data_IF_307343215125
#
_entry.id   IF_307343215125
#
_cell.length_a   1.000
_cell.length_b   1.000
_cell.length_c   1.000
_cell.angle_alpha   90.00
_cell.angle_beta   90.00
_cell.angle_gamma   90.00
#
_symmetry.space_group_name_H-M   'P 1'
#
loop_
_entity.id
_entity.type
_entity.pdbx_description
1 polymer ?
#
# COMPACT_ATOMS: atom_id res chain seq x y z
N UNK A 1 22.18 -20.80 20.99
CA UNK A 1 21.76 -20.34 21.80
C UNK A 1 20.72 -19.33 21.58
N UNK A 2 19.01 -19.08 21.75
CA UNK A 2 18.07 -18.10 21.26
C UNK A 2 18.75 -16.72 21.55
N UNK A 3 18.58 -15.87 21.05
CA UNK A 3 18.45 -14.80 20.96
C UNK A 3 17.54 -14.13 21.59
N UNK A 4 17.51 -14.36 23.30
CA UNK A 4 16.20 -13.65 23.32
C UNK A 4 16.28 -12.36 24.01
N UNK A 5 16.98 -11.46 23.07
CA UNK A 5 17.20 -10.15 23.29
C UNK A 5 16.76 -9.33 21.91
N UNK A 6 15.57 -8.78 21.98
CA UNK A 6 14.97 -8.39 20.82
C UNK A 6 15.21 -6.78 20.96
N UNK A 7 15.51 -6.12 19.94
CA UNK A 7 15.80 -4.78 19.63
C UNK A 7 14.33 -3.86 19.58
N UNK A 8 14.08 -2.80 20.44
CA UNK A 8 12.93 -1.70 20.02
C UNK A 8 13.42 -0.78 19.19
N UNK A 9 13.12 -0.17 18.16
CA UNK A 9 13.39 0.94 17.71
C UNK A 9 11.74 1.94 17.90
N UNK A 10 12.11 3.34 17.89
CA UNK A 10 11.26 3.84 18.29
C UNK A 10 12.04 5.35 17.49
N UNK A 11 11.38 5.63 16.73
CA UNK A 11 11.69 6.40 15.75
C UNK A 11 10.39 7.30 14.83
N UNK A 12 10.74 8.41 14.06
CA UNK A 12 9.42 9.97 13.32
C UNK A 12 10.09 9.37 12.06
N UNK A 13 9.17 9.36 10.95
CA UNK A 13 9.39 9.22 10.16
C UNK A 13 7.79 9.45 8.85
N UNK A 14 7.51 9.99 8.11
CA UNK A 14 6.34 10.03 7.07
C UNK A 14 6.31 8.58 6.91
N UNK A 15 4.88 8.60 6.99
CA UNK A 15 4.28 6.77 6.40
C UNK A 15 4.76 6.44 5.27
N UNK A 16 5.02 7.52 4.27
CA UNK A 16 5.00 7.05 2.76
C UNK A 16 6.70 6.86 2.52
N UNK A 17 7.64 7.58 3.56
CA UNK A 17 9.33 7.51 3.22
C UNK A 17 9.93 5.88 3.76
N UNK A 18 8.43 5.96 4.99
CA UNK A 18 8.68 4.42 5.75
C UNK A 18 8.45 3.44 5.10
N UNK A 19 7.50 3.65 4.57
CA UNK A 19 7.09 2.33 3.54
C UNK A 19 7.74 1.62 2.30
N UNK A 20 8.29 3.26 2.06
CA UNK A 20 9.41 2.23 0.26
C UNK A 20 10.97 2.18 1.10
N UNK A 21 11.48 3.08 2.39
CA UNK A 21 12.89 3.15 2.85
C UNK A 21 13.39 2.24 3.82
N UNK A 22 12.65 2.94 4.65
CA UNK A 22 13.23 2.18 6.43
C UNK A 22 12.46 0.97 6.65
N UNK A 23 11.60 0.87 6.20
CA UNK A 23 10.57 -0.77 6.79
C UNK A 23 11.34 -1.79 5.58
N UNK A 24 11.78 -2.07 4.77
CA UNK A 24 11.89 -2.50 3.72
C UNK A 24 13.52 -3.17 4.00
N UNK A 25 14.64 -1.68 4.53
CA UNK A 25 15.70 -1.75 5.07
C UNK A 25 15.85 -2.61 6.07
N UNK A 26 14.98 -2.48 6.84
CA UNK A 26 15.36 -3.32 8.28
C UNK A 26 14.67 -4.74 8.29
N UNK A 27 13.82 -4.84 7.19
CA UNK A 27 13.00 -6.42 6.96
C UNK A 27 14.02 -7.06 6.28
N UNK A 28 14.99 -6.39 5.66
CA UNK A 28 15.84 -7.17 4.29
C UNK A 28 17.35 -7.40 5.59
N UNK A 29 17.29 -6.37 6.24
CA UNK A 29 18.82 -6.58 7.31
C UNK A 29 18.73 -7.87 8.40
N UNK A 30 17.10 -8.18 8.60
CA UNK A 30 16.99 -8.90 9.70
C UNK A 30 16.80 -10.69 8.84
N UNK A 31 16.36 -10.41 7.50
CA UNK A 31 16.43 -11.07 7.01
C UNK A 31 17.28 -11.67 6.45
N UNK A 32 18.68 -11.49 6.07
CA UNK A 32 19.91 -11.74 6.28
C UNK A 32 20.54 -12.06 7.98
N UNK A 33 20.09 -11.70 8.47
CA UNK A 33 20.94 -12.30 9.60
C UNK A 33 21.72 -11.19 10.09
N UNK A 34 21.90 -9.78 9.81
CA UNK A 34 22.50 -8.82 9.99
C UNK A 34 21.89 -7.57 10.81
N UNK A 35 20.85 -8.53 11.49
CA UNK A 35 20.04 -7.29 12.48
C UNK A 35 19.09 -8.46 13.21
N UNK A 36 19.23 -7.90 14.86
CA UNK A 36 18.64 -8.91 15.99
C UNK A 36 17.13 -8.57 15.44
N UNK A 37 16.24 -9.78 15.94
CA UNK A 37 14.70 -9.74 15.79
C UNK A 37 14.11 -8.30 16.32
N UNK A 38 13.34 -7.52 15.56
CA UNK A 38 13.37 -5.96 15.46
C UNK A 38 11.86 -5.57 15.56
N UNK A 39 11.70 -5.05 16.79
CA UNK A 39 9.80 -4.37 16.90
C UNK A 39 10.38 -3.02 16.51
N UNK A 40 9.36 -2.14 15.50
CA UNK A 40 9.72 -0.80 15.06
C UNK A 40 8.46 -0.38 15.81
N UNK A 41 8.30 1.09 16.06
CA UNK A 41 7.47 1.86 16.59
C UNK A 41 7.85 3.33 15.94
N UNK A 42 7.16 3.37 14.61
CA UNK A 42 7.40 4.44 13.38
C UNK A 42 5.95 5.13 13.79
N UNK A 43 6.33 6.78 14.57
CA UNK A 43 5.06 7.75 14.69
C UNK A 43 5.64 8.58 13.44
N UNK A 44 4.26 9.22 12.67
CA UNK A 44 3.97 9.88 11.34
C UNK A 44 4.66 11.10 12.05
N UNK A 45 5.39 11.48 11.70
CA UNK A 45 5.87 13.36 11.37
C UNK A 45 4.54 14.41 11.39
N UNK A 46 4.13 13.56 9.18
CA UNK A 46 4.18 14.10 8.47
C UNK A 46 2.74 13.31 7.95
N UNK A 47 1.62 14.25 7.62
CA UNK A 47 0.98 13.55 6.35
C UNK A 47 1.28 13.55 5.10
N UNK A 48 0.97 12.00 4.98
CA UNK A 48 1.49 11.45 3.55
C UNK A 48 0.72 10.13 3.27
N UNK A 49 0.84 10.14 1.69
CA UNK A 49 0.55 8.86 1.12
C UNK A 49 1.05 8.01 0.45
N UNK A 50 0.96 6.97 -0.10
CA UNK A 50 1.57 6.10 -1.36
C UNK A 50 0.44 5.69 -1.83
N UNK A 51 0.96 5.22 -3.06
CA UNK A 51 0.10 4.94 -4.69
C UNK A 51 0.50 3.66 -5.35
N UNK A 52 0.04 2.85 -5.33
CA UNK A 52 0.06 1.75 -6.07
C UNK A 52 1.56 1.74 -7.02
N UNK A 53 1.99 0.26 -7.56
CA UNK A 53 2.68 0.56 -8.28
C UNK A 53 2.28 0.47 -9.80
N UNK A 54 1.54 0.46 -9.99
CA UNK A 54 0.41 0.35 -11.06
C UNK A 54 -0.20 1.98 -11.31
N UNK A 55 -0.31 2.63 -10.44
CA UNK A 55 -1.19 3.70 -10.63
C UNK A 55 -0.61 4.82 -10.95
N UNK A 56 -1.32 6.19 -12.05
CA UNK A 56 -0.34 7.04 -12.64
C UNK A 56 -0.62 8.07 -11.45
N UNK A 57 0.27 8.97 -10.80
CA UNK A 57 0.60 9.76 -9.61
C UNK A 57 -0.29 10.71 -10.38
N UNK A 58 -0.48 11.05 -11.26
CA UNK A 58 -1.51 12.47 -12.12
C UNK A 58 -2.61 11.84 -11.73
N UNK A 59 -3.18 10.75 -12.34
CA UNK A 59 -4.63 10.69 -12.04
C UNK A 59 -5.49 10.13 -10.94
N UNK A 60 -4.09 9.54 -9.83
CA UNK A 60 -4.41 9.31 -8.26
C UNK A 60 -4.86 10.48 -7.25
N UNK A 61 -3.74 11.46 -7.84
CA UNK A 61 -3.22 12.18 -6.70
C UNK A 61 -3.64 13.97 -7.37
N UNK A 62 -4.27 14.79 -6.46
CA UNK A 62 -4.17 16.21 -7.05
C UNK A 62 -2.32 16.79 -6.13
N UNK A 63 -1.53 16.39 -7.18
CA UNK A 63 -0.14 17.00 -6.49
C UNK A 63 0.19 17.79 -6.48
N UNK A 64 -0.30 19.10 -7.21
CA UNK A 64 -0.43 20.15 -6.60
C UNK A 64 -0.48 20.60 -5.15
N UNK A 65 -1.61 20.35 -4.92
CA UNK A 65 -1.98 20.31 -3.65
C UNK A 65 -1.09 19.81 -2.33
N UNK A 66 -1.03 18.56 -2.71
CA UNK A 66 -0.13 17.94 -2.12
C UNK A 66 1.13 18.58 -1.51
N UNK A 67 1.64 19.19 -2.79
CA UNK A 67 3.01 20.10 -2.30
C UNK A 67 2.39 21.63 -1.46
N UNK A 68 1.45 21.94 -1.98
CA UNK A 68 1.20 23.23 -0.98
C UNK A 68 0.48 22.94 0.21
N UNK A 69 -0.02 21.86 0.92
CA UNK A 69 0.23 21.54 1.78
C UNK A 69 0.81 20.41 2.67
N UNK A 70 1.96 20.09 2.08
CA UNK A 70 3.08 19.71 2.78
C UNK A 70 2.89 18.26 3.19
N UNK A 71 2.22 17.51 1.96
CA UNK A 71 1.43 15.88 2.07
C UNK A 71 2.79 15.40 1.26
N UNK A 72 3.68 14.35 2.01
CA UNK A 72 4.66 13.56 1.22
C UNK A 72 3.75 12.20 0.38
N UNK A 73 4.50 12.33 -0.62
CA UNK A 73 3.83 11.01 -1.56
C UNK A 73 5.14 10.34 -2.40
N UNK A 74 4.33 9.03 -2.41
CA UNK A 74 5.76 8.25 -2.71
C UNK A 74 5.19 7.35 -3.85
N UNK A 75 5.44 6.45 -4.80
CA UNK A 75 4.86 4.99 -5.69
C UNK A 75 5.60 3.90 -4.58
N UNK A 76 4.67 3.05 -3.82
CA UNK A 76 5.17 1.95 -3.57
C UNK A 76 5.19 0.90 -4.40
N UNK A 77 6.58 -0.13 -4.15
CA UNK A 77 6.48 -1.38 -4.89
C UNK A 77 5.04 -2.13 -4.91
N UNK A 78 4.19 -2.42 -4.30
CA UNK A 78 3.40 -3.21 -4.01
C UNK A 78 2.07 -2.59 -4.99
N UNK A 79 1.30 -3.93 -4.95
CA UNK A 79 -0.39 -2.92 -5.71
C UNK A 79 -0.70 -2.89 -4.68
N UNK A 80 -2.62 -2.35 -5.61
CA UNK A 80 -3.55 -1.64 -4.64
C UNK A 80 -3.62 -0.15 -4.34
N UNK A 81 -4.64 0.60 -4.14
CA UNK A 81 -5.37 1.90 -4.29
C UNK A 81 -4.44 2.55 -3.41
N UNK A 82 -4.48 4.01 -3.57
CA UNK A 82 -4.17 5.48 -2.84
C UNK A 82 -4.22 4.54 -1.33
N UNK A 83 -3.12 4.92 -0.21
CA UNK A 83 -2.95 4.74 1.43
C UNK A 83 -2.50 5.76 1.69
N UNK A 84 -3.60 6.87 2.48
CA UNK A 84 -3.36 8.15 3.17
C UNK A 84 -2.94 7.68 4.51
N UNK A 85 -1.89 8.26 5.39
CA UNK A 85 -2.04 8.13 6.90
C UNK A 85 -1.63 9.80 7.23
N UNK A 86 -2.21 9.97 8.18
CA UNK A 86 -2.11 11.53 8.73
C UNK A 86 -1.39 11.49 9.61
N UNK A 87 -0.41 12.64 9.84
CA UNK A 87 0.16 12.95 10.84
C UNK A 87 0.14 12.56 12.43
N UNK A 88 0.78 12.02 13.56
CA UNK A 88 0.41 11.26 14.85
C UNK A 88 -0.05 9.95 14.72
N UNK A 89 -0.38 9.73 14.06
CA UNK A 89 -0.52 7.79 13.45
C UNK A 89 0.71 7.33 13.29
N UNK A 90 0.53 6.04 13.89
CA UNK A 90 1.77 5.73 13.73
C UNK A 90 1.68 4.08 13.08
N UNK A 91 2.90 3.08 12.81
CA UNK A 91 3.18 1.89 12.71
C UNK A 91 3.66 0.78 13.89
N UNK A 92 3.49 -0.04 14.57
CA UNK A 92 4.03 -0.61 14.85
C UNK A 92 4.19 -2.07 14.16
N UNK A 93 5.86 -2.77 13.74
CA UNK A 93 6.15 -3.59 12.71
C UNK A 93 6.64 -4.33 13.99
N UNK A 94 6.20 -5.58 13.78
CA UNK A 94 7.29 -6.94 14.14
C UNK A 94 7.78 -7.42 12.91
N UNK A 95 9.48 -7.59 13.05
CA UNK A 95 10.82 -7.71 12.00
C UNK A 95 11.06 -9.02 12.81
N UNK A 96 10.15 -10.14 12.67
CA UNK A 96 10.60 -11.85 13.58
C UNK A 96 10.63 -12.99 12.84
N UNK A 97 12.65 -13.76 12.78
CA UNK A 97 12.48 -14.89 12.57
C UNK A 97 11.41 -15.96 12.68
N UNK A 98 10.67 -16.60 12.17
CA UNK A 98 9.80 -17.36 12.28
C UNK A 98 10.71 -19.44 12.70
N UNK A 99 11.86 -18.69 13.08
CA UNK A 99 13.15 -20.01 13.58
C UNK A 99 13.03 -19.85 15.18
N UNK A 100 12.59 -18.69 15.50
CA UNK A 100 12.27 -18.43 17.08
C UNK A 100 11.15 -19.26 17.53
N UNK A 101 11.14 -19.89 18.31
CA UNK A 101 9.82 -20.54 19.19
C UNK A 101 8.65 -19.78 19.47
N UNK A 102 8.75 -18.62 19.68
CA UNK A 102 7.19 -17.83 19.74
C UNK A 102 6.93 -17.66 18.66
N UNK A 103 7.65 -17.21 17.71
CA UNK A 103 7.23 -16.36 16.45
C UNK A 103 6.62 -17.56 15.41
N UNK A 104 5.01 -17.80 14.93
CA UNK A 104 4.70 -18.33 14.17
C UNK A 104 5.07 -17.78 13.02
N UNK A 105 4.91 -19.62 12.40
CA UNK A 105 5.35 -19.63 10.90
C UNK A 105 4.37 -19.62 9.83
N UNK A 106 2.88 -19.54 10.00
CA UNK A 106 2.00 -19.26 9.19
C UNK A 106 1.40 -18.18 9.27
N UNK A 107 0.46 -17.37 8.55
CA UNK A 107 -0.41 -16.37 8.78
C UNK A 107 -1.45 -17.08 9.16
N UNK A 108 -2.47 -18.02 9.38
CA UNK A 108 -3.40 -18.28 10.16
C UNK A 108 -3.07 -18.37 11.77
N UNK A 109 -1.98 -18.29 11.79
CA UNK A 109 -1.52 -18.86 13.28
C UNK A 109 -0.88 -17.10 14.22
N UNK A 110 -0.48 -16.41 12.71
CA UNK A 110 0.54 -14.96 13.27
C UNK A 110 -0.81 -14.23 13.64
N UNK A 111 -1.98 -14.04 12.79
CA UNK A 111 -3.33 -12.96 13.28
C UNK A 111 -3.69 -13.55 13.94
N UNK A 112 -4.19 -14.49 14.73
CA UNK A 112 -4.87 -14.42 16.30
C UNK A 112 -4.32 -14.22 17.10
N UNK A 113 -2.89 -14.96 17.28
CA UNK A 113 -1.61 -14.77 18.54
C UNK A 113 -1.72 -13.54 18.40
N UNK A 114 -1.00 -12.32 17.45
CA UNK A 114 -1.08 -11.42 17.40
C UNK A 114 -1.93 -9.88 17.97
N UNK A 115 -2.71 -10.47 16.86
CA UNK A 115 -4.05 -9.36 17.32
C UNK A 115 -4.85 -9.77 18.46
N UNK A 116 -4.87 -10.73 19.02
CA UNK A 116 -5.74 -10.94 20.56
C UNK A 116 -4.69 -10.46 21.46
N UNK A 117 -3.72 -10.70 21.66
CA UNK A 117 -2.47 -10.15 22.38
C UNK A 117 -2.71 -8.73 22.45
N UNK A 118 -2.17 -8.13 21.22
CA UNK A 118 -2.30 -6.75 20.83
C UNK A 118 -3.90 -5.94 21.43
N UNK A 119 -5.22 -6.48 21.12
CA UNK A 119 -6.40 -6.27 22.23
C UNK A 119 -6.86 -6.58 23.23
N UNK A 120 -6.22 -7.53 23.99
CA UNK A 120 -6.01 -7.86 25.48
C UNK A 120 -5.24 -6.40 26.16
N UNK A 121 -3.63 -6.09 25.39
CA UNK A 121 -2.98 -4.78 25.63
C UNK A 121 -3.93 -3.68 25.97
N UNK A 122 -4.58 -3.52 25.11
CA UNK A 122 -5.25 -2.08 24.69
C UNK A 122 -6.34 -1.71 25.76
N UNK A 123 -7.01 -3.51 25.79
CA UNK A 123 -7.87 -3.24 27.14
C UNK A 123 -7.78 -2.71 28.10
N UNK A 124 -6.43 -3.98 28.58
CA UNK A 124 -6.03 -3.31 29.66
C UNK A 124 -5.69 -2.06 30.39
N UNK A 125 -4.61 -2.07 29.43
CA UNK A 125 -4.04 -0.71 29.75
C UNK A 125 -5.13 0.69 29.55
N UNK A 126 -5.95 0.69 28.77
CA UNK A 126 -6.93 2.06 28.54
C UNK A 126 -8.18 1.78 29.07
N UNK A 127 -8.54 0.47 29.07
CA UNK A 127 -9.79 0.08 29.74
C UNK A 127 -11.35 -0.17 28.78
N UNK A 128 -10.88 0.21 28.00
CA UNK A 128 -12.00 0.07 26.42
C UNK A 128 -12.05 -1.35 25.97
N UNK A 129 -13.16 -1.93 25.19
CA UNK A 129 -13.42 -3.23 25.14
C UNK A 129 -12.82 -3.52 23.51
N UNK A 130 -11.61 -3.75 23.34
CA UNK A 130 -10.57 -3.85 22.10
C UNK A 130 -10.94 -5.66 22.01
N UNK A 131 -11.20 -5.62 20.86
CA UNK A 131 -11.46 -7.47 20.51
C UNK A 131 -10.76 -7.41 18.77
N UNK A 132 -10.10 -8.60 19.21
CA UNK A 132 -9.66 -9.09 17.61
C UNK A 132 -10.39 -9.41 16.76
N UNK A 133 -10.91 -9.16 15.63
CA UNK A 133 -12.41 -9.42 14.44
C UNK A 133 -11.25 -10.30 13.88
N UNK A 134 -11.22 -11.25 13.44
CA UNK A 134 -10.64 -12.16 12.14
C UNK A 134 -11.21 -11.38 10.63
N UNK A 135 -10.48 -11.60 10.12
CA UNK A 135 -9.15 -12.17 9.74
C UNK A 135 -7.73 -11.45 10.72
N UNK A 136 -8.03 -9.36 9.82
CA UNK A 136 -6.67 -9.41 10.15
C UNK A 136 -7.43 -8.00 11.24
N UNK A 137 -8.02 -7.72 12.04
CA UNK A 137 -8.92 -6.41 12.24
C UNK A 137 -8.89 -6.05 14.22
N UNK A 138 -8.66 -5.39 14.38
CA UNK A 138 -8.52 -4.95 16.32
C UNK A 138 -10.38 -4.07 16.26
N UNK A 139 -10.94 -4.25 16.34
CA UNK A 139 -12.23 -3.10 17.08
C UNK A 139 -12.28 -3.30 18.36
N UNK A 140 -12.92 -2.05 18.82
CA UNK A 140 -13.94 -1.05 19.39
C UNK A 140 -15.28 -1.43 19.45
N UNK A 141 -16.47 -1.95 19.90
CA UNK A 141 -17.90 -2.36 19.69
C UNK A 141 -18.53 -2.47 18.14
N UNK A 142 -17.31 -3.01 17.41
CA UNK A 142 -17.37 -3.00 15.67
C UNK A 142 -16.94 -1.89 14.97
N UNK A 143 -16.42 -0.95 15.53
CA UNK A 143 -15.54 -0.25 14.91
C UNK A 143 -14.02 -0.35 14.90
N UNK A 144 -13.42 -0.45 13.39
CA UNK A 144 -12.31 -0.88 13.37
C UNK A 144 -11.57 0.24 13.80
N UNK A 145 -10.18 0.02 14.86
CA UNK A 145 -9.20 0.54 15.62
C UNK A 145 -8.29 0.17 14.76
N UNK A 146 -7.82 -0.54 14.26
CA UNK A 146 -6.35 -1.07 13.67
C UNK A 146 -6.65 -1.77 12.19
N UNK A 147 -6.17 -1.07 11.26
CA UNK A 147 -5.72 -2.44 10.31
C UNK A 147 -4.52 -2.95 10.14
N UNK A 148 -4.29 -4.31 9.85
CA UNK A 148 -3.13 -4.64 9.38
C UNK A 148 -2.51 -5.70 8.65
N UNK A 149 -1.14 -5.75 8.22
CA UNK A 149 -0.81 -6.16 6.86
C UNK A 149 0.10 -7.74 7.43
N UNK A 150 0.06 -8.80 7.06
CA UNK A 150 1.29 -9.57 7.18
C UNK A 150 2.03 -10.51 6.27
N UNK A 151 3.33 -10.43 6.25
CA UNK A 151 4.17 -11.07 5.58
C UNK A 151 4.88 -12.02 6.04
N UNK A 152 5.05 -13.32 5.54
CA UNK A 152 6.34 -14.09 6.01
C UNK A 152 6.67 -14.95 5.14
N UNK A 153 7.99 -14.35 4.41
CA UNK A 153 8.96 -14.22 3.21
C UNK A 153 10.97 -14.87 3.63
N UNK A 154 11.45 -15.42 3.60
CA UNK A 154 12.48 -15.62 3.94
C UNK A 154 12.86 -15.90 4.87
N UNK A 155 11.85 -16.69 5.73
CA UNK A 155 12.12 -17.00 7.27
C UNK A 155 12.06 -16.00 8.05
N UNK A 156 11.26 -14.97 7.71
CA UNK A 156 10.96 -13.80 8.81
C UNK A 156 9.34 -13.48 8.79
N UNK A 157 9.01 -13.56 9.62
CA UNK A 157 7.30 -12.42 9.86
C UNK A 157 7.65 -11.18 10.06
N UNK A 158 6.77 -10.58 9.23
CA UNK A 158 6.66 -8.96 8.99
C UNK A 158 4.99 -8.36 8.87
N UNK A 159 5.07 -8.48 10.34
CA UNK A 159 3.63 -7.93 10.74
C UNK A 159 3.52 -6.51 11.40
N UNK A 160 2.17 -5.85 10.36
CA UNK A 160 2.69 -4.35 10.54
C UNK A 160 1.18 -4.05 11.04
N UNK A 161 0.94 -3.20 12.18
CA UNK A 161 -0.27 -2.72 12.45
C UNK A 161 -0.23 -1.30 12.46
N UNK A 162 -1.25 -0.49 11.89
CA UNK A 162 -1.29 0.48 12.28
C UNK A 162 -2.20 1.61 13.16
N UNK A 163 -1.93 1.98 13.84
CA UNK A 163 -2.38 2.71 15.26
C UNK A 163 -2.81 4.20 14.43
N UNK A 164 -3.91 4.15 14.50
CA UNK A 164 -4.70 5.69 13.90
C UNK A 164 -4.34 6.06 15.87
N UNK A 165 -3.34 7.11 16.46
CA UNK A 165 -3.88 7.30 17.11
C UNK A 165 -4.63 8.61 17.98
N UNK A 166 -5.01 9.77 16.59
CA UNK A 166 -6.08 10.90 16.16
C UNK A 166 -6.88 10.17 14.89
N UNK A 167 -8.04 10.63 14.79
CA UNK A 167 -8.72 10.18 13.53
C UNK A 167 -7.77 10.98 12.41
N UNK A 168 -8.17 9.75 11.55
CA UNK A 168 -7.96 10.10 10.04
C UNK A 168 -8.68 11.77 9.21
N UNK A 169 -7.56 12.66 9.27
CA UNK A 169 -8.34 13.80 8.36
C UNK A 169 -9.27 13.19 7.00
N UNK A 170 -10.30 13.19 7.37
CA UNK A 170 -10.91 12.64 6.04
C UNK A 170 -11.15 13.55 4.84
N UNK A 171 -11.47 14.92 5.44
CA UNK A 171 -11.32 15.79 4.31
C UNK A 171 -10.18 16.21 3.77
N UNK A 172 -9.18 16.06 4.45
CA UNK A 172 -7.31 16.25 3.59
C UNK A 172 -7.06 15.71 2.80
N UNK A 173 -7.79 13.76 3.20
CA UNK A 173 -7.51 12.66 2.29
C UNK A 173 -8.06 12.57 0.82
N UNK A 174 -9.44 13.41 1.15
CA UNK A 174 -10.34 13.47 0.23
C UNK A 174 -9.75 14.58 -0.87
N UNK A 175 -9.50 15.56 -0.42
CA UNK A 175 -8.67 16.66 -1.04
C UNK A 175 -7.44 16.15 -2.20
N UNK A 176 -6.74 15.56 -1.10
CA UNK A 176 -5.47 14.97 -2.28
C UNK A 176 -6.05 13.86 -3.12
N UNK A 177 -6.73 12.66 -2.51
CA UNK A 177 -7.30 11.95 -3.85
C UNK A 177 -8.75 12.15 -4.72
N UNK A 178 -8.37 13.02 -5.71
CA UNK A 178 -9.72 13.58 -6.32
C UNK A 178 -10.70 12.09 -6.94
N UNK A 179 -11.40 11.92 -6.27
CA UNK A 179 -12.54 10.70 -6.36
C UNK A 179 -12.60 10.47 -7.88
N UNK A 180 -12.39 9.31 -8.26
CA UNK A 180 -12.47 9.26 -10.09
C UNK A 180 -14.51 9.36 -9.55
N UNK A 181 -15.02 10.10 -11.06
CA UNK A 181 -16.72 10.35 -11.04
C UNK A 181 -17.21 8.63 -10.65
N UNK A 182 -16.89 7.39 -11.27
CA UNK A 182 -17.07 6.27 -11.06
C UNK A 182 -17.13 5.95 -9.36
N UNK A 183 -16.55 5.99 -8.39
CA UNK A 183 -16.20 5.89 -7.71
C UNK A 183 -16.89 7.08 -6.55
N UNK A 184 -17.23 8.28 -6.71
CA UNK A 184 -18.30 9.10 -6.12
C UNK A 184 -19.33 8.28 -6.17
N UNK A 185 -20.03 7.81 -7.21
CA UNK A 185 -21.63 7.05 -7.15
C UNK A 185 -21.86 6.32 -6.51
N UNK A 186 -20.72 5.48 -5.42
CA UNK A 186 -20.72 4.55 -4.47
C UNK A 186 -20.87 5.23 -3.23
N UNK A 187 -20.16 6.36 -3.23
CA UNK A 187 -20.48 6.81 -1.32
C UNK A 187 -21.27 8.40 -0.99
N UNK A 188 -21.98 7.06 -0.26
CA UNK A 188 -22.12 7.85 1.17
C UNK A 188 -21.08 8.12 1.68
N UNK A 189 -20.24 9.19 2.20
CA UNK A 189 -19.29 9.94 2.86
C UNK A 189 -19.43 10.29 4.32
N UNK A 190 -20.54 9.69 4.53
CA UNK A 190 -21.13 9.54 6.05
C UNK A 190 -21.04 8.70 6.71
N UNK A 191 -20.02 7.59 6.34
CA UNK A 191 -20.47 5.80 7.06
C UNK A 191 -18.93 5.37 7.02
N UNK A 192 -17.67 6.38 6.75
CA UNK A 192 -16.37 6.10 7.37
C UNK A 192 -16.39 6.57 8.71
N UNK A 193 -17.14 7.66 9.06
CA UNK A 193 -16.84 8.12 10.77
C UNK A 193 -17.19 6.48 11.90
N UNK A 194 -18.27 6.10 11.05
CA UNK A 194 -19.30 5.21 11.72
C UNK A 194 -18.44 3.98 11.94
N UNK A 195 -17.60 4.05 10.69
CA UNK A 195 -16.98 2.28 10.78
C UNK A 195 -15.64 2.19 11.65
N UNK A 196 -14.87 3.22 11.49
CA UNK A 196 -13.72 3.13 12.39
C UNK A 196 -13.45 4.45 13.59
N UNK A 197 -11.92 4.07 14.06
CA UNK A 197 -12.29 4.54 15.65
C UNK A 197 -10.35 5.10 15.71
N UNK A 198 -10.31 5.72 16.23
CA UNK A 198 -8.83 6.30 16.73
C UNK A 198 -8.64 5.83 18.55
N UNK A 199 -7.13 5.54 18.92
CA UNK A 199 -6.86 5.33 20.23
C UNK A 199 -7.12 6.55 21.40
N UNK A 200 -6.62 7.85 21.14
CA UNK A 200 -6.98 8.74 21.71
C UNK A 200 -8.63 8.93 22.10
N UNK A 201 -9.47 8.83 21.06
CA UNK A 201 -10.82 8.70 21.18
C UNK A 201 -11.50 7.82 22.07
N UNK A 202 -10.99 6.28 21.94
CA UNK A 202 -11.24 5.02 22.93
C UNK A 202 -10.30 5.12 24.34
N UNK A 203 -9.36 5.54 24.25
CA UNK A 203 -8.89 5.91 25.50
C UNK A 203 -9.50 7.12 26.31
N UNK A 204 -9.62 7.91 25.55
CA UNK A 204 -10.40 9.10 26.32
C UNK A 204 -9.46 10.25 26.96
N UNK A 205 -8.31 9.97 26.58
CA UNK A 205 -7.14 10.74 26.94
C UNK A 205 -6.10 10.82 25.52
N UNK A 206 -4.92 11.86 25.98
CA UNK A 206 -4.25 12.25 24.65
C UNK A 206 -3.00 10.99 24.85
N UNK A 207 -2.27 10.84 24.06
CA UNK A 207 -1.08 9.56 23.52
C UNK A 207 -0.32 10.26 23.11
N UNK A 208 0.65 10.16 24.17
CA UNK A 208 2.25 10.81 23.24
C UNK A 208 3.09 9.49 22.97
N UNK A 209 4.57 9.74 22.29
CA UNK A 209 5.39 8.50 22.09
C UNK A 209 5.70 7.97 23.07
N UNK A 210 5.60 8.19 24.28
CA UNK A 210 6.50 7.81 25.56
C UNK A 210 5.15 6.55 25.81
N UNK A 211 3.71 6.65 26.34
CA UNK A 211 2.85 5.76 25.94
C UNK A 211 3.01 4.94 25.19
N UNK A 212 2.56 5.35 23.72
CA UNK A 212 3.23 4.79 22.68
C UNK A 212 4.02 3.47 22.50
N UNK A 213 5.36 3.74 23.09
CA UNK A 213 6.55 2.98 23.37
C UNK A 213 5.81 1.83 24.73
N UNK A 214 5.45 2.05 25.60
CA UNK A 214 4.70 1.30 26.57
C UNK A 214 3.81 0.23 26.23
N UNK A 215 2.99 0.79 25.50
CA UNK A 215 1.89 0.08 24.87
C UNK A 215 2.34 -1.21 23.78
N UNK A 216 3.45 -0.74 23.03
CA UNK A 216 4.32 -1.75 22.81
C UNK A 216 4.97 -2.92 22.86
N UNK A 217 5.90 -2.39 24.12
CA UNK A 217 6.23 -3.22 25.39
C UNK A 217 5.20 -4.34 25.45
N UNK A 218 4.38 -3.96 25.90
CA UNK A 218 3.32 -5.01 27.32
C UNK A 218 2.93 -5.48 25.68
N UNK A 219 2.27 -5.32 24.74
CA UNK A 219 1.85 -5.56 23.27
C UNK A 219 3.09 -6.91 23.08
N UNK A 220 4.06 -6.57 22.78
CA UNK A 220 5.14 -7.53 22.16
C UNK A 220 5.21 -8.85 23.60
N UNK A 221 4.85 -8.20 24.81
CA UNK A 221 5.40 -9.24 26.23
C UNK A 221 3.76 -10.55 25.73
N UNK A 222 2.71 -9.56 26.18
CA UNK A 222 1.49 -10.41 25.27
C UNK A 222 1.89 -11.29 24.38
N UNK A 223 2.19 -10.54 23.22
CA UNK A 223 1.77 -11.71 22.14
C UNK A 223 2.95 -12.47 22.17
N UNK A 224 4.11 -12.65 22.56
CA UNK A 224 5.44 -13.29 22.16
C UNK A 224 6.13 -14.21 23.79
N UNK A 225 5.97 -13.62 24.92
CA UNK A 225 5.93 -13.94 26.47
C UNK A 225 7.40 -12.62 26.33
N UNK A 226 7.89 -13.21 28.02
CA UNK A 226 8.89 -12.50 28.41
C UNK A 226 10.24 -12.42 27.51
N UNK A 227 10.12 -11.01 26.12
CA UNK A 227 11.12 -11.02 25.60
C UNK A 227 12.28 -9.85 26.36
N UNK A 228 13.10 -9.77 26.20
CA UNK A 228 14.41 -8.53 26.64
C UNK A 228 14.40 -7.59 25.62
N UNK A 229 13.10 -7.20 25.37
CA UNK A 229 13.52 -5.67 24.48
C UNK A 229 14.68 -4.61 25.10
N UNK A 230 15.35 -4.56 24.25
CA UNK A 230 16.28 -3.67 24.72
C UNK A 230 16.38 -2.05 23.27
N UNK A 231 16.41 -1.12 23.86
CA UNK A 231 16.09 0.49 22.71
C UNK A 231 17.42 0.09 21.97
N UNK A 232 17.19 0.23 21.19
CA UNK A 232 17.91 0.65 19.71
C UNK A 232 17.99 1.75 18.82
N UNK A 233 18.39 1.39 17.83
CA UNK A 233 18.49 2.32 16.90
C UNK A 233 18.73 1.55 15.22
N UNK A 234 18.43 2.05 14.38
CA UNK A 234 18.75 1.81 13.15
C UNK A 234 20.21 1.60 12.58
N UNK A 235 20.97 0.60 12.36
CA UNK A 235 21.92 0.60 12.17
C UNK A 235 22.79 1.01 10.46
N UNK A 236 23.90 0.80 10.60
CA UNK A 236 24.99 1.24 9.45
C UNK A 236 24.33 0.62 8.19
N UNK A 237 24.04 -0.65 8.64
CA UNK A 237 23.95 -1.60 7.35
C UNK A 237 22.39 -1.05 6.79
N UNK A 238 21.15 -1.02 7.95
CA UNK A 238 20.45 -0.74 7.24
C UNK A 238 19.79 0.57 6.56
N UNK A 239 21.02 1.60 7.20
CA UNK A 239 20.60 2.66 6.72
C UNK A 239 21.41 3.02 5.15
N UNK A 240 22.42 2.08 4.98
CA UNK A 240 22.87 1.90 3.83
C UNK A 240 21.36 0.84 2.82
N UNK A 241 21.19 -0.05 3.26
CA UNK A 241 19.64 -0.47 2.27
C UNK A 241 18.62 0.65 2.72
N UNK A 242 18.35 1.57 3.30
CA UNK A 242 17.43 2.74 3.31
C UNK A 242 17.91 3.20 2.18
N UNK A 243 19.09 3.64 1.86
CA UNK A 243 19.53 4.73 0.88
C UNK A 243 19.39 4.25 -0.17
N UNK A 244 19.55 3.08 -0.51
CA UNK A 244 19.45 2.49 -1.91
C UNK A 244 18.49 2.35 -2.24
N UNK A 245 17.47 1.75 -1.39
CA UNK A 245 15.82 1.87 -1.62
C UNK A 245 15.20 3.56 -1.67
N UNK A 246 15.63 4.04 -1.37
CA UNK A 246 15.16 5.55 -1.27
C UNK A 246 16.17 6.17 -2.59
N UNK A 247 17.08 5.98 -3.41
CA UNK A 247 17.41 5.83 -4.54
C UNK A 247 16.26 5.74 -5.31
N UNK A 248 16.09 4.07 -5.61
CA UNK A 248 15.04 3.61 -6.57
C UNK A 248 13.45 4.38 -6.47
N UNK A 249 12.89 4.58 -5.46
CA UNK A 249 11.92 4.80 -4.63
C UNK A 249 11.10 6.53 -4.48
N UNK A 250 12.75 7.15 -4.23
CA UNK A 250 11.97 8.55 -4.32
C UNK A 250 12.45 9.48 -5.61
N UNK A 251 12.74 8.65 -6.32
CA UNK A 251 13.30 8.84 -7.78
C UNK A 251 11.70 9.51 -8.38
N UNK A 252 12.26 10.87 -9.31
CA UNK A 252 10.61 10.80 -9.94
C UNK A 252 11.04 9.99 -11.30
N UNK A 253 11.78 8.82 -11.77
CA UNK A 253 11.59 8.25 -12.67
C UNK A 253 10.83 7.19 -12.02
N UNK A 254 10.94 6.44 -11.02
CA UNK A 254 10.06 5.92 -10.16
C UNK A 254 8.80 6.00 -10.05
N UNK A 255 8.48 7.80 -9.28
CA UNK A 255 6.87 8.31 -9.54
C UNK A 255 6.33 8.61 -10.22
N UNK A 256 6.92 8.21 -11.58
CA UNK A 256 6.16 9.15 -13.20
C UNK A 256 6.69 7.56 -13.90
N UNK A 257 6.90 6.50 -13.34
CA UNK A 257 7.17 5.73 -14.39
C UNK A 257 5.93 5.08 -15.63
N UNK A 258 4.44 5.06 -14.95
CA UNK A 258 3.37 4.91 -15.01
C UNK A 258 2.55 5.85 -15.49
N UNK A 259 3.08 7.28 -16.01
CA UNK A 259 2.41 8.58 -16.46
C UNK A 259 2.62 8.30 -17.72
N UNK A 260 1.47 8.77 -18.51
CA UNK A 260 1.19 9.26 -19.92
C UNK A 260 2.12 10.11 -20.57
N UNK A 261 2.88 10.80 -19.59
CA UNK A 261 3.63 11.92 -20.39
C UNK A 261 5.41 11.06 -20.10
N UNK A 262 5.75 10.05 -19.51
CA UNK A 262 7.21 9.56 -19.15
C UNK A 262 6.98 8.51 -20.53
N UNK A 263 5.55 8.17 -20.49
CA UNK A 263 5.75 6.96 -21.29
C UNK A 263 5.32 7.10 -23.35
N UNK A 264 5.33 8.35 -23.08
CA UNK A 264 4.62 8.62 -24.83
C UNK A 264 5.57 9.73 -25.00
N UNK A 265 6.35 10.25 -24.37
CA UNK A 265 7.04 11.54 -24.69
C UNK A 265 7.70 11.36 -25.80
N UNK A 266 8.21 10.43 -26.66
CA UNK A 266 8.87 9.89 -27.40
C UNK A 266 8.50 9.48 -28.81
N UNK A 267 7.39 9.18 -28.44
CA UNK A 267 6.78 8.09 -29.83
C UNK A 267 5.61 8.96 -30.19
N UNK A 268 4.56 10.16 -30.07
CA UNK A 268 3.92 10.45 -31.05
C UNK A 268 4.39 11.40 -31.67
N UNK A 269 3.37 11.07 -33.06
CA UNK A 269 3.77 11.93 -34.45
C UNK A 269 2.22 12.36 -34.65
N UNK A 270 2.72 13.43 -35.93
CA UNK A 270 1.29 13.88 -36.39
C UNK A 270 0.32 12.92 -36.84
N UNK A 271 -1.04 13.02 -36.49
CA UNK A 271 -1.95 12.15 -36.98
C UNK A 271 -2.22 10.96 -35.95
N UNK A 272 -1.80 10.95 -34.84
CA UNK A 272 -1.52 9.95 -33.52
C UNK A 272 -3.02 10.56 -32.59
N UNK A 273 -3.63 9.47 -31.99
CA UNK A 273 -5.09 9.75 -31.36
C UNK A 273 -4.75 9.10 -29.91
N UNK A 274 -4.94 9.80 -28.87
CA UNK A 274 -4.45 9.21 -27.66
C UNK A 274 -6.36 9.43 -27.30
N UNK A 275 -6.62 8.02 -26.58
CA UNK A 275 -8.09 7.80 -25.47
C UNK A 275 -7.85 7.34 -24.44
N UNK A 276 -8.81 7.58 -23.49
CA UNK A 276 -8.30 7.32 -22.01
C UNK A 276 -10.37 6.55 -21.67
N UNK A 277 -10.30 5.62 -20.78
CA UNK A 277 -11.24 4.77 -20.17
C UNK A 277 -10.53 3.97 -19.03
N UNK A 278 -12.29 4.34 -18.32
CA UNK A 278 -12.38 3.53 -16.69
C UNK A 278 -13.23 2.45 -16.90
N UNK A 279 -12.64 1.45 -15.83
CA UNK A 279 -13.88 0.29 -16.06
C UNK A 279 -13.95 0.09 -14.64
N UNK A 280 -15.11 -0.45 -13.87
CA UNK A 280 -14.74 -0.75 -12.63
C UNK A 280 -15.10 -2.57 -12.48
N UNK A 281 -13.70 -3.11 -11.75
CA UNK A 281 -13.52 -4.54 -11.81
C UNK A 281 -14.32 -4.80 -10.80
N UNK A 282 -14.20 -6.27 -10.24
CA UNK A 282 -14.11 -6.94 -8.72
C UNK A 282 -12.81 -6.19 -7.95
N UNK A 283 -11.60 -6.70 -8.91
CA UNK A 283 -10.78 -6.49 -7.93
C UNK A 283 -9.94 -5.10 -8.08
N UNK A 284 -10.95 -3.94 -8.96
CA UNK A 284 -10.13 -3.12 -8.45
C UNK A 284 -10.83 -1.79 -9.85
N UNK A 285 -10.51 -0.62 -9.94
CA UNK A 285 -10.62 0.46 -10.63
C UNK A 285 -9.40 0.36 -12.02
N UNK A 286 -9.98 -0.19 -13.73
CA UNK A 286 -8.71 -0.18 -14.23
C UNK A 286 -8.99 1.42 -15.05
N UNK A 287 -8.13 1.72 -15.61
CA UNK A 287 -6.96 3.21 -16.22
C UNK A 287 -6.37 2.41 -17.40
N UNK A 288 -7.73 2.77 -19.04
CA UNK A 288 -6.91 2.26 -19.91
C UNK A 288 -6.31 3.50 -20.65
N UNK A 289 -4.85 3.75 -21.43
CA UNK A 289 -4.76 5.23 -21.99
C UNK A 289 -4.19 4.25 -23.59
N UNK A 290 -5.01 4.35 -24.09
CA UNK A 290 -4.79 4.07 -26.05
C UNK A 290 -4.26 4.98 -26.84
N UNK A 291 -2.82 4.86 -27.80
CA UNK A 291 -2.37 5.66 -28.75
C UNK A 291 -2.85 4.85 -29.77
N UNK A 292 -3.13 5.52 -30.65
CA UNK A 292 -3.35 4.94 -31.74
C UNK A 292 -2.84 5.81 -32.80
N UNK A 293 -2.30 4.53 -34.04
CA UNK A 293 -1.82 5.17 -35.35
C UNK A 293 -2.06 3.69 -36.48
N UNK A 294 -2.24 4.58 -37.51
CA UNK A 294 -3.14 4.00 -38.29
C UNK A 294 -4.00 2.63 -38.46
N UNK A 295 -5.10 3.18 -37.37
CA UNK A 295 -6.23 2.02 -36.77
C UNK A 295 -5.89 0.84 -36.26
N UNK A 296 -4.55 0.80 -35.46
CA UNK A 296 -3.93 -0.51 -34.90
C UNK A 296 -3.22 0.63 -33.08
N UNK A 297 -3.10 -0.23 -31.98
CA UNK A 297 -3.16 0.39 -31.14
C UNK A 297 -1.26 0.58 -30.84
N UNK A 298 -0.58 1.73 -31.26
CA UNK A 298 0.51 2.36 -31.15
C UNK A 298 1.07 0.98 -29.58
N UNK A 299 0.64 2.16 -28.89
CA UNK A 299 0.70 1.93 -27.39
C UNK A 299 -0.44 1.54 -26.14
N UNK A 300 -0.13 0.89 -25.50
CA UNK A 300 -1.42 1.14 -24.33
C UNK A 300 -0.42 1.32 -22.87
N UNK A 301 -1.57 2.04 -22.12
CA UNK A 301 -0.76 2.00 -20.78
C UNK A 301 -2.62 1.61 -20.18
N UNK A 302 -1.85 0.26 -19.26
CA UNK A 302 -2.74 -0.27 -18.21
C UNK A 302 -2.17 -0.06 -16.78
N UNK A 303 -3.31 1.35 -16.20
CA UNK A 303 -3.22 1.53 -14.91
C UNK A 303 -4.11 1.44 -14.13
N UNK A 304 -3.88 1.36 -12.78
CA UNK A 304 -5.10 1.00 -11.63
C UNK A 304 -4.70 0.69 -10.34
N UNK A 305 -5.85 0.00 -9.88
CA UNK A 305 -5.31 -0.01 -8.13
C UNK A 305 -5.66 -2.04 -7.71
N UNK A 306 -5.71 -2.67 -9.00
CA UNK A 306 -5.79 -4.06 -8.61
C UNK A 306 -4.56 -4.71 -8.51
N UNK A 307 -4.44 -6.10 -8.08
CA UNK A 307 -3.75 -7.06 -7.89
C UNK A 307 -2.69 -7.98 -8.39
N UNK A 308 -2.17 -7.78 -9.55
CA UNK A 308 -1.77 -8.44 -10.75
C UNK A 308 -0.37 -9.38 -10.19
N UNK A 309 -0.18 -10.47 -10.59
CA UNK A 309 1.03 -11.67 -10.63
C UNK A 309 1.75 -12.10 -11.84
N UNK A 310 2.50 -12.05 -11.90
CA UNK A 310 3.89 -11.11 -11.35
C UNK A 310 3.22 -9.85 -11.48
N UNK A 311 4.21 -8.73 -10.96
CA UNK A 311 3.80 -7.30 -11.00
C UNK A 311 3.86 -6.98 -12.41
N UNK A 312 5.30 -7.47 -12.71
CA UNK A 312 5.81 -6.95 -14.49
C UNK A 312 4.58 -7.40 -15.50
N UNK A 313 3.76 -8.28 -14.88
CA UNK A 313 2.48 -8.84 -16.35
C UNK A 313 1.84 -7.87 -16.69
N UNK A 314 1.52 -6.50 -15.84
CA UNK A 314 0.87 -5.47 -16.31
C UNK A 314 1.82 -5.06 -18.15
N UNK A 315 3.24 -4.95 -17.89
CA UNK A 315 3.86 -4.15 -18.59
C UNK A 315 3.88 -5.33 -20.06
N UNK A 316 3.50 -6.59 -19.81
CA UNK A 316 3.52 -7.61 -20.78
C UNK A 316 2.03 -7.36 -21.45
N UNK A 317 1.01 -7.37 -20.71
CA UNK A 317 0.11 -7.23 -21.74
C UNK A 317 -0.06 -5.91 -22.17
N UNK A 318 0.66 -4.95 -21.78
CA UNK A 318 0.01 -3.48 -22.72
C UNK A 318 1.35 -3.87 -24.23
N UNK A 319 2.32 -4.43 -23.95
CA UNK A 319 3.14 -5.30 -25.30
C UNK A 319 2.12 -5.97 -26.29
N UNK A 320 1.47 -6.76 -25.34
CA UNK A 320 0.91 -7.82 -26.33
C UNK A 320 -0.46 -6.89 -26.78
N UNK A 321 -0.75 -5.55 -26.39
CA UNK A 321 -2.01 -5.07 -27.22
C UNK A 321 -0.91 -3.71 -28.15
N UNK A 322 0.19 -3.92 -28.34
CA UNK A 322 1.06 -3.33 -29.19
C UNK A 322 0.47 -3.69 -31.04
N UNK A 323 -0.30 -2.88 -31.66
CA UNK A 323 -0.25 -3.32 -33.19
C UNK A 323 -2.14 -4.35 -33.13
N UNK A 324 -2.10 -4.48 -32.20
CA UNK A 324 -3.80 -4.84 -32.50
C UNK A 324 -4.81 -3.80 -33.16
N UNK A 325 -5.98 -4.47 -33.57
CA UNK A 325 -6.66 -3.43 -34.36
C UNK A 325 -7.24 -2.56 -33.65
N UNK A 326 -7.70 -1.39 -33.45
CA UNK A 326 -8.27 -0.07 -32.42
C UNK A 326 -9.65 -0.56 -32.48
N UNK A 327 -10.66 -1.97 -32.26
CA UNK A 327 -11.84 -2.20 -32.04
C UNK A 327 -11.75 -3.18 -31.21
N UNK A 328 -13.04 -2.95 -30.21
CA UNK A 328 -13.18 -3.77 -29.12
C UNK A 328 -13.07 -5.11 -28.62
N UNK A 329 -13.50 -6.35 -30.21
CA UNK A 329 -13.31 -7.36 -30.54
C UNK A 329 -12.05 -8.16 -30.65
N UNK A 330 -10.98 -6.87 -31.18
CA UNK A 330 -9.35 -7.45 -31.40
C UNK A 330 -8.74 -7.24 -29.81
N UNK A 331 -8.67 -6.06 -29.13
CA UNK A 331 -8.32 -5.46 -27.90
C UNK A 331 -9.04 -6.91 -26.84
N UNK A 332 -10.29 -7.35 -27.08
CA UNK A 332 -11.32 -8.17 -25.87
C UNK A 332 -10.04 -9.55 -25.89
N UNK A 333 -9.81 -9.96 -26.87
CA UNK A 333 -9.51 -11.35 -28.11
C UNK A 333 -8.30 -11.34 -27.43
N UNK A 334 -7.28 -10.07 -27.65
CA UNK A 334 -5.90 -10.19 -27.00
C UNK A 334 -5.48 -10.15 -25.50
N UNK A 335 -7.05 -9.48 -24.86
CA UNK A 335 -6.53 -9.66 -23.46
C UNK A 335 -6.99 -10.76 -22.88
N UNK A 336 -7.98 -11.61 -23.43
CA UNK A 336 -8.38 -13.03 -22.75
C UNK A 336 -7.78 -13.80 -23.28
N UNK A 337 -6.52 -13.87 -24.23
CA UNK A 337 -5.36 -14.61 -24.79
C UNK A 337 -4.26 -14.60 -23.76
N UNK A 338 -4.13 -12.69 -23.67
CA UNK A 338 -3.29 -12.94 -22.18
C UNK A 338 -3.20 -13.16 -20.95
N UNK A 339 -4.82 -13.40 -20.38
CA UNK A 339 -5.01 -13.72 -18.99
C UNK A 339 -5.14 -15.37 -18.96
N UNK A 340 -5.01 -16.27 -20.31
CA UNK A 340 -4.98 -17.23 -20.64
C UNK A 340 -3.69 -18.20 -20.06
N UNK A 341 -2.97 -17.40 -19.90
CA UNK A 341 -1.85 -17.89 -19.67
C UNK A 341 -1.65 -18.34 -18.29
N UNK A 342 -0.49 -19.33 -18.07
CA UNK A 342 -0.43 -20.13 -16.72
C UNK A 342 0.84 -19.03 -15.40
N UNK A 343 0.92 -18.18 -16.42
CA UNK A 343 2.06 -17.57 -15.12
C UNK A 343 1.62 -16.11 -15.13
N UNK A 344 -0.01 -15.83 -15.38
CA UNK A 344 -0.42 -14.33 -14.64
C UNK A 344 -1.55 -15.11 -14.16
N UNK A 345 -1.63 -13.95 -13.10
CA UNK A 345 -2.91 -14.10 -12.27
C UNK A 345 -3.16 -12.56 -12.26
N UNK A 346 -4.64 -12.28 -12.33
CA UNK A 346 -4.74 -10.62 -11.99
C UNK A 346 -6.48 -10.94 -11.29
N UNK A 347 -6.13 -11.01 -9.83
CA UNK A 347 -7.22 -11.23 -9.55
C UNK A 347 -8.17 -10.64 -8.86
N UNK A 348 -9.97 -11.06 -9.36
CA UNK A 348 -10.89 -10.39 -9.12
C UNK A 348 -10.80 -9.31 -11.09
N UNK A 349 -9.94 -9.35 -11.99
CA UNK A 349 -9.95 -8.45 -13.14
C UNK A 349 -9.94 -9.15 -14.27
N UNK A 350 -10.95 -9.60 -15.38
CA UNK A 350 -11.22 -10.56 -16.16
C UNK A 350 -10.86 -9.47 -17.73
N UNK A 351 -10.82 -10.22 -18.75
CA UNK A 351 -10.86 -9.67 -20.22
C UNK A 351 -12.24 -8.82 -20.61
N UNK A 352 -13.09 -8.95 -19.83
CA UNK A 352 -14.20 -8.03 -20.19
C UNK A 352 -13.99 -6.89 -19.43
N UNK A 353 -13.75 -6.94 -18.37
CA UNK A 353 -13.13 -5.35 -17.71
C UNK A 353 -12.03 -4.89 -18.07
N UNK A 354 -11.17 -5.32 -18.99
CA UNK A 354 -9.80 -4.82 -19.33
C UNK A 354 -10.79 -3.87 -21.07
N UNK A 355 -11.65 -5.05 -21.49
CA UNK A 355 -12.04 -4.71 -22.80
C UNK A 355 -13.39 -3.77 -22.88
N UNK A 356 -13.95 -3.67 -21.10
CA UNK A 356 -14.64 -2.33 -20.94
C UNK A 356 -13.98 -0.90 -21.21
N UNK A 357 -12.63 -0.97 -19.91
CA UNK A 357 -11.89 -0.03 -20.20
C UNK A 357 -11.50 0.68 -21.24
N UNK A 358 -10.85 -0.18 -22.09
CA UNK A 358 -10.27 -0.43 -23.66
C UNK A 358 -11.57 0.51 -24.50
N UNK A 359 -12.63 -0.09 -24.36
CA UNK A 359 -13.56 0.09 -24.87
C UNK A 359 -13.90 2.17 -24.98
N UNK A 360 -13.84 2.10 -23.86
CA UNK A 360 -14.55 4.03 -23.58
C UNK A 360 -13.64 4.90 -24.01
N UNK A 361 -11.98 3.89 -24.10
CA UNK A 361 -10.71 4.48 -24.54
C UNK A 361 -10.72 4.97 -25.77
N UNK A 362 -11.29 4.30 -26.49
CA UNK A 362 -11.36 3.89 -28.22
C UNK A 362 -12.80 5.13 -28.61
N UNK A 363 -13.46 5.27 -27.73
CA UNK A 363 -14.48 6.13 -26.90
C UNK A 363 -14.59 7.36 -27.12
N UNK A 364 -13.43 7.91 -26.27
CA UNK A 364 -12.69 9.33 -26.27
C UNK A 364 -11.40 9.73 -26.67
N UNK A 365 -11.29 9.35 -28.25
CA UNK A 365 -9.91 9.64 -28.59
C UNK A 365 -9.93 11.20 -28.93
N UNK A 366 -8.53 11.82 -29.11
CA UNK A 366 -8.51 13.81 -28.79
C UNK A 366 -7.20 13.20 -29.94
N UNK A 367 -6.55 14.02 -30.67
CA UNK A 367 -5.77 14.53 -31.36
C UNK A 367 -4.23 14.26 -30.32
N UNK A 368 -3.35 13.82 -30.34
CA UNK A 368 -2.11 13.21 -29.33
C UNK A 368 -0.85 14.63 -29.42
N UNK A 369 -1.25 15.37 -30.39
CA UNK A 369 -0.37 16.61 -30.50
C UNK A 369 -1.17 18.16 -31.30
#
# INVERSE_FOLDING_TARGET
MSDDNWRLIVDENSYADFSVSVSPAVEKAVVNGEAPPTVYLNIFDTDSITIGVNEDPQQALDLKFCGENNVSFRRRPNGGGPVYAGAGSAFLVFFLPTSHSEVPDTTTEAFPKVLTAFAETLAERYGFPAEYRPLNDVQVEGRKLVPTSLKIEDGVMTFRIVINVKPIDTELAGKIMPMAPEKVKDKELKDMTSRFTCLEREAGKPIDAAELEAMVREATTHAFGESHLTLGSVTDTEHAYADDFRAEYESEEWLFAKSEKTRFADLLEDGDTIGRGRAKAMGGLIWATLVLRDGAVLKAIINGDWHPRPLDSVGWLEDSLTGCAANVASLKDCAATFLARDDVEFAGVTADDLAAAMEIALGDQAPAV
#
